data_IF_989002647437
#
_entry.id   IF_989002647437
#
_cell.length_a   1.000
_cell.length_b   1.000
_cell.length_c   1.000
_cell.angle_alpha   90.00
_cell.angle_beta   90.00
_cell.angle_gamma   90.00
#
_symmetry.space_group_name_H-M   'P 1'
#
loop_
_entity.id
_entity.type
_entity.pdbx_description
1 polymer ?
#
# COMPACT_ATOMS: atom_id res chain seq x y z
N UNK A 1 18.58 21.40 -40.36
CA UNK A 1 18.25 21.64 -38.55
C UNK A 1 17.28 22.57 -38.75
N UNK A 2 15.59 22.40 -38.35
CA UNK A 2 14.33 23.12 -38.75
C UNK A 2 14.55 23.67 -37.31
N UNK A 3 15.06 25.13 -37.19
CA UNK A 3 14.87 26.05 -36.25
C UNK A 3 13.23 26.09 -35.38
N UNK A 4 12.21 25.52 -36.52
CA UNK A 4 11.09 25.87 -35.71
C UNK A 4 9.89 24.80 -35.92
N UNK A 5 9.00 24.28 -35.22
CA UNK A 5 7.98 23.68 -34.96
C UNK A 5 6.41 24.26 -35.08
N UNK A 6 5.69 24.30 -35.58
CA UNK A 6 4.47 25.09 -35.73
C UNK A 6 3.29 23.95 -36.48
N UNK A 7 2.17 23.72 -35.53
CA UNK A 7 1.30 22.68 -35.54
C UNK A 7 0.82 22.32 -34.21
N UNK A 8 -0.72 21.93 -34.38
CA UNK A 8 -1.81 21.28 -33.39
C UNK A 8 -1.19 19.76 -32.82
N UNK A 9 -1.28 19.80 -31.99
CA UNK A 9 -0.72 17.93 -31.46
C UNK A 9 -1.49 17.38 -32.02
N UNK A 10 -2.51 17.72 -31.73
CA UNK A 10 -3.42 16.65 -32.84
C UNK A 10 -3.27 15.63 -34.26
N UNK A 11 -2.84 16.62 -35.01
CA UNK A 11 -1.82 15.57 -36.47
C UNK A 11 -0.49 15.31 -36.25
N UNK A 12 -0.39 14.65 -34.95
CA UNK A 12 0.84 13.99 -34.89
C UNK A 12 1.22 12.72 -35.21
N UNK A 13 0.49 12.02 -36.44
CA UNK A 13 0.01 10.91 -36.75
C UNK A 13 1.62 10.11 -37.40
N UNK A 14 2.07 8.85 -36.91
CA UNK A 14 3.09 7.92 -37.85
C UNK A 14 4.34 8.23 -36.29
N UNK A 15 3.90 8.92 -35.51
CA UNK A 15 5.58 9.19 -34.22
C UNK A 15 6.14 7.78 -34.24
N UNK A 16 6.92 7.42 -34.35
CA UNK A 16 7.56 5.95 -34.29
C UNK A 16 8.36 5.60 -32.71
N UNK A 17 8.48 4.09 -32.69
CA UNK A 17 8.58 3.86 -30.83
C UNK A 17 9.83 4.42 -29.99
N UNK A 18 10.13 5.47 -31.01
CA UNK A 18 11.37 6.30 -30.06
C UNK A 18 11.44 8.13 -30.79
N UNK A 19 10.12 8.63 -30.39
CA UNK A 19 9.75 10.21 -30.71
C UNK A 19 10.39 10.95 -30.43
N UNK A 20 11.46 11.80 -31.09
CA UNK A 20 12.27 12.62 -31.19
C UNK A 20 11.18 14.08 -31.39
N UNK A 21 10.57 14.89 -30.17
CA UNK A 21 9.79 15.88 -30.73
C UNK A 21 10.80 17.16 -30.50
N UNK A 22 10.99 17.66 -31.60
CA UNK A 22 11.76 19.25 -31.18
C UNK A 22 10.47 20.32 -31.49
N UNK A 23 11.10 21.26 -31.19
CA UNK A 23 10.55 22.71 -30.51
C UNK A 23 11.27 23.79 -30.22
N UNK A 24 10.70 24.60 -30.15
CA UNK A 24 11.20 25.95 -29.67
C UNK A 24 11.31 25.98 -27.90
N UNK A 25 12.60 26.15 -27.65
CA UNK A 25 12.55 26.53 -25.96
C UNK A 25 12.13 28.04 -25.92
N UNK A 26 11.29 28.61 -24.84
CA UNK A 26 11.10 29.92 -24.74
C UNK A 26 12.21 29.66 -22.80
N UNK A 27 13.77 29.76 -23.19
CA UNK A 27 14.40 29.96 -22.23
C UNK A 27 15.29 28.96 -22.07
N UNK A 28 16.62 29.19 -21.24
CA UNK A 28 17.58 27.78 -21.15
C UNK A 28 17.16 26.86 -20.46
N UNK A 29 17.35 25.08 -20.43
CA UNK A 29 16.70 23.90 -20.44
C UNK A 29 17.95 23.44 -19.83
N UNK A 30 18.06 23.24 -18.26
CA UNK A 30 19.68 23.00 -17.81
C UNK A 30 19.32 20.93 -18.23
N UNK A 31 20.09 20.50 -18.97
CA UNK A 31 20.50 19.20 -18.79
C UNK A 31 19.93 18.20 -17.62
N UNK A 32 19.05 17.10 -18.13
CA UNK A 32 18.67 16.31 -17.08
C UNK A 32 17.12 16.97 -16.47
N UNK A 33 16.81 17.90 -16.88
CA UNK A 33 15.39 18.68 -16.32
C UNK A 33 13.86 18.42 -17.05
N UNK A 34 13.28 17.88 -16.51
CA UNK A 34 11.53 17.91 -17.45
C UNK A 34 11.22 18.78 -18.25
N UNK A 35 10.54 18.19 -19.14
CA UNK A 35 10.13 19.54 -19.70
C UNK A 35 9.05 19.65 -20.18
N UNK A 36 7.91 20.47 -20.57
CA UNK A 36 6.62 20.39 -20.51
C UNK A 36 6.17 21.38 -21.70
N UNK A 37 5.20 20.86 -22.52
CA UNK A 37 4.66 21.44 -23.63
C UNK A 37 3.56 22.38 -22.82
N UNK A 38 3.55 23.84 -23.12
CA UNK A 38 2.49 24.60 -22.71
C UNK A 38 1.05 24.71 -23.42
N UNK A 39 0.49 25.09 -23.08
CA UNK A 39 -0.49 25.60 -23.94
C UNK A 39 -0.87 26.42 -25.02
N UNK A 40 0.16 27.12 -25.61
CA UNK A 40 0.49 27.25 -26.82
C UNK A 40 1.43 26.38 -27.51
N UNK A 41 1.97 25.47 -26.97
CA UNK A 41 2.59 24.07 -27.74
C UNK A 41 4.09 24.47 -27.68
N UNK A 42 4.67 25.26 -26.69
CA UNK A 42 5.65 25.97 -26.43
C UNK A 42 6.77 25.12 -25.38
N UNK A 43 7.67 24.91 -25.79
CA UNK A 43 8.55 23.41 -24.77
C UNK A 43 9.29 24.91 -23.54
N UNK A 44 9.00 24.51 -22.16
CA UNK A 44 9.18 24.92 -21.23
C UNK A 44 10.12 24.03 -20.26
N UNK A 45 10.50 24.39 -19.37
CA UNK A 45 10.61 23.64 -17.68
C UNK A 45 10.02 24.21 -17.14
N UNK A 46 9.05 22.77 -16.44
CA UNK A 46 8.25 23.07 -15.59
C UNK A 46 8.89 25.01 -14.42
N UNK A 47 8.01 25.35 -14.47
CA UNK A 47 8.43 26.79 -14.14
C UNK A 47 8.01 26.08 -12.43
N UNK A 48 8.94 26.10 -11.42
CA UNK A 48 9.19 24.90 -10.56
C UNK A 48 7.98 25.50 -9.47
N UNK A 49 6.44 24.25 -9.33
CA UNK A 49 6.44 24.19 -7.91
C UNK A 49 7.89 24.35 -7.30
N UNK A 50 8.39 25.17 -6.45
CA UNK A 50 9.45 24.90 -5.83
C UNK A 50 9.29 23.95 -4.78
N UNK A 51 10.02 23.18 -4.89
CA UNK A 51 9.48 22.07 -3.97
C UNK A 51 9.90 22.82 -2.49
N UNK A 52 8.87 23.43 -1.57
CA UNK A 52 8.81 23.87 -0.28
C UNK A 52 9.12 22.75 0.32
N UNK A 53 9.98 21.84 1.35
CA UNK A 53 9.64 21.36 2.03
C UNK A 53 9.08 21.84 3.26
N UNK A 54 7.72 21.54 3.64
CA UNK A 54 7.95 21.92 4.79
C UNK A 54 8.42 21.53 6.26
N UNK A 55 8.40 22.15 7.18
CA UNK A 55 9.11 21.16 8.81
C UNK A 55 8.62 20.23 8.92
N UNK A 56 9.34 19.37 9.36
CA UNK A 56 9.26 18.40 10.04
C UNK A 56 8.06 18.37 10.91
N UNK A 57 7.12 17.42 10.77
CA UNK A 57 6.62 17.29 11.90
C UNK A 57 6.67 15.52 13.10
N UNK A 58 6.83 15.50 13.89
CA UNK A 58 7.33 14.26 15.15
C UNK A 58 5.72 13.82 15.22
N UNK A 59 5.70 12.61 14.76
CA UNK A 59 4.26 12.03 15.09
C UNK A 59 4.47 11.04 16.30
N UNK A 60 5.58 11.00 16.80
CA UNK A 60 5.75 10.01 18.28
C UNK A 60 7.45 9.89 17.99
N UNK A 61 7.78 10.04 19.45
CA UNK A 61 9.33 10.18 19.74
C UNK A 61 9.55 8.48 20.25
N UNK A 62 9.81 7.89 19.62
CA UNK A 62 10.25 6.46 19.33
C UNK A 62 11.50 6.47 19.16
N UNK A 63 12.69 5.94 19.96
CA UNK A 63 13.75 5.59 19.42
C UNK A 63 13.95 4.04 18.78
N UNK A 64 12.89 2.81 18.54
CA UNK A 64 13.09 2.18 18.12
C UNK A 64 12.71 1.89 16.77
N UNK A 65 12.51 0.72 15.98
CA UNK A 65 12.30 0.62 14.53
C UNK A 65 10.76 -0.28 14.31
N UNK A 66 10.35 0.90 14.99
CA UNK A 66 8.47 0.58 14.91
C UNK A 66 7.81 0.31 13.38
N UNK A 67 6.76 -0.17 13.30
CA UNK A 67 5.49 -0.40 12.10
C UNK A 67 5.14 1.13 11.84
N UNK A 68 5.13 1.40 10.63
CA UNK A 68 3.90 2.02 10.47
C UNK A 68 3.34 1.53 9.21
N UNK A 69 1.95 2.28 9.28
CA UNK A 69 1.75 2.46 7.89
C UNK A 69 0.74 3.84 8.07
N UNK A 70 0.71 4.06 6.76
CA UNK A 70 0.47 5.82 6.56
C UNK A 70 -0.87 5.57 5.03
N UNK A 71 -1.71 6.01 5.51
CA UNK A 71 -3.12 5.88 5.04
C UNK A 71 -3.68 7.31 4.47
N UNK A 72 -3.35 7.30 3.20
CA UNK A 72 -4.60 8.62 2.82
C UNK A 72 -5.95 8.24 2.84
N UNK A 73 -6.68 8.79 3.05
CA UNK A 73 -8.36 9.31 3.41
C UNK A 73 -8.63 10.14 2.30
N UNK A 74 -8.90 9.47 0.90
CA UNK A 74 -9.24 10.53 -0.58
C UNK A 74 -10.67 11.41 0.07
N UNK A 75 -11.42 10.92 0.73
CA UNK A 75 -13.05 11.17 0.54
C UNK A 75 -13.05 11.86 2.16
N UNK A 76 -12.37 12.30 2.79
CA UNK A 76 -11.93 13.08 4.35
C UNK A 76 -11.00 13.68 3.87
N UNK A 77 -10.09 13.73 3.13
CA UNK A 77 -9.12 14.52 2.66
C UNK A 77 -7.73 14.59 4.59
N UNK A 78 -7.75 13.55 4.39
CA UNK A 78 -6.96 13.63 5.69
C UNK A 78 -6.18 12.08 5.54
N UNK A 79 -5.32 11.71 6.63
CA UNK A 79 -4.35 10.79 7.26
C UNK A 79 -4.19 9.87 8.03
N UNK A 80 -3.86 8.86 7.75
CA UNK A 80 -4.38 7.88 9.33
C UNK A 80 -2.61 7.44 9.60
N UNK A 81 -2.33 7.57 10.55
CA UNK A 81 -1.04 7.16 11.06
C UNK A 81 -1.22 5.80 12.06
N UNK A 82 -0.89 4.47 11.50
CA UNK A 82 -1.15 3.20 12.38
C UNK A 82 -0.19 2.88 12.89
N UNK A 83 0.67 2.93 13.79
CA UNK A 83 2.30 2.48 14.24
C UNK A 83 2.25 1.53 15.35
N UNK A 84 3.73 0.78 15.38
CA UNK A 84 4.20 0.47 17.07
C UNK A 84 4.69 0.59 17.54
N UNK A 85 4.52 0.95 18.74
CA UNK A 85 5.57 2.00 19.71
C UNK A 85 6.44 0.58 20.58
N UNK A 86 7.84 0.59 20.03
CA UNK A 86 8.96 -0.18 20.94
C UNK A 86 9.04 0.31 22.06
N UNK A 87 9.20 1.23 22.69
CA UNK A 87 9.27 2.07 23.40
C UNK A 87 8.23 1.63 24.56
N UNK A 88 7.18 1.30 24.27
CA UNK A 88 6.01 1.15 24.95
C UNK A 88 5.51 0.19 24.47
N UNK A 89 6.05 -1.56 24.84
CA UNK A 89 6.06 -2.76 24.56
C UNK A 89 5.61 -3.06 23.35
N UNK A 90 5.95 -2.33 22.17
CA UNK A 90 5.45 -2.48 20.78
C UNK A 90 3.67 -2.32 20.88
N UNK A 91 3.06 -2.22 21.89
CA UNK A 91 1.81 -1.71 21.79
C UNK A 91 1.39 -0.56 20.35
N UNK A 92 0.55 -1.04 20.08
CA UNK A 92 -0.44 -0.40 19.01
C UNK A 92 -1.32 0.64 18.44
N UNK A 93 -0.48 1.87 18.17
CA UNK A 93 -1.66 3.28 18.22
C UNK A 93 -1.18 3.69 16.99
N UNK A 94 -2.56 4.43 16.75
CA UNK A 94 -3.02 4.91 15.75
C UNK A 94 -3.40 6.51 16.32
N UNK A 95 -3.23 7.80 14.95
CA UNK A 95 -3.73 9.30 14.95
C UNK A 95 -3.74 9.43 13.77
N UNK A 96 -4.85 10.51 13.64
CA UNK A 96 -5.18 11.14 12.41
C UNK A 96 -4.63 12.48 12.03
N UNK A 97 -4.28 12.58 10.89
CA UNK A 97 -3.28 13.93 10.55
C UNK A 97 -4.14 14.92 9.51
N UNK A 98 -4.04 15.82 9.56
CA UNK A 98 -4.56 16.96 8.55
C UNK A 98 -3.51 17.43 8.20
N UNK A 99 -3.45 17.81 6.69
CA UNK A 99 -2.55 18.54 5.71
C UNK A 99 -3.33 20.20 5.43
N UNK A 100 -2.44 21.03 5.53
CA UNK A 100 -2.60 22.57 5.81
C UNK A 100 -1.75 23.42 4.91
N UNK A 101 -1.65 23.12 3.55
CA UNK A 101 -0.50 23.75 2.86
C UNK A 101 0.81 22.68 3.06
N UNK A 102 1.89 23.07 3.29
CA UNK A 102 3.08 22.38 3.68
C UNK A 102 3.29 21.68 5.05
N UNK A 103 2.13 21.98 6.01
CA UNK A 103 2.13 21.27 7.89
C UNK A 103 0.95 20.65 8.00
N UNK A 104 2.00 19.62 8.60
CA UNK A 104 0.78 18.71 9.21
C UNK A 104 0.29 18.55 10.85
N UNK A 105 -1.06 18.59 10.72
CA UNK A 105 -1.20 18.77 12.63
C UNK A 105 -1.97 16.96 13.18
N UNK A 106 -1.65 16.72 14.25
CA UNK A 106 -1.92 15.50 13.86
C UNK A 106 -3.40 15.88 15.33
N UNK A 107 -4.18 14.80 15.68
CA UNK A 107 -4.80 14.48 16.38
C UNK A 107 -4.53 13.50 17.78
N UNK A 108 -5.02 13.45 18.76
CA UNK A 108 -5.07 12.45 20.03
C UNK A 108 -4.34 11.11 19.72
N UNK A 109 -3.42 10.74 19.84
CA UNK A 109 -2.85 9.30 19.63
C UNK A 109 -3.75 8.19 20.44
N UNK A 110 -4.61 7.05 20.07
CA UNK A 110 -5.01 6.25 20.77
C UNK A 110 -4.36 4.88 20.49
N UNK A 111 -4.57 4.24 21.71
CA UNK A 111 -4.02 2.97 22.02
C UNK A 111 -5.14 2.10 21.41
N UNK A 112 -4.74 0.30 20.45
CA UNK A 112 -5.52 0.04 19.77
C UNK A 112 -5.52 -1.53 20.68
N UNK A 113 -4.00 -1.82 20.48
CA UNK A 113 -3.70 -2.72 21.48
C UNK A 113 -2.34 -3.00 22.52
N UNK A 114 -2.55 -3.65 23.24
CA UNK A 114 -1.37 -3.61 24.37
C UNK A 114 -0.51 -4.78 24.54
N UNK A 115 -0.45 -5.54 23.43
CA UNK A 115 0.19 -6.90 23.32
C UNK A 115 1.21 -7.04 22.29
N UNK A 116 2.34 -6.67 22.70
CA UNK A 116 3.32 -6.32 21.40
C UNK A 116 3.25 -6.78 20.16
N UNK A 117 3.72 -6.05 18.98
CA UNK A 117 2.98 -6.24 17.60
C UNK A 117 4.21 -6.38 17.31
N UNK A 118 5.29 -7.30 16.48
CA UNK A 118 5.90 -7.20 15.30
C UNK A 118 5.52 -6.83 13.83
N UNK A 119 4.32 -7.16 14.08
CA UNK A 119 3.79 -7.14 12.37
C UNK A 119 2.75 -6.18 12.33
N UNK A 120 2.24 -5.14 11.57
CA UNK A 120 1.00 -4.56 11.16
C UNK A 120 0.81 -4.21 9.99
N UNK A 121 -0.49 -4.36 9.32
CA UNK A 121 -1.06 -4.30 7.98
C UNK A 121 -2.29 -3.50 8.19
N UNK A 122 -2.54 -2.55 7.59
CA UNK A 122 -3.79 -1.77 7.42
C UNK A 122 -3.71 -0.95 5.90
N UNK A 123 -5.41 -0.57 5.46
CA UNK A 123 -5.46 -0.54 4.35
C UNK A 123 -7.29 0.46 4.67
N UNK A 124 -7.25 1.43 4.17
CA UNK A 124 -8.51 2.40 4.18
C UNK A 124 -10.10 1.63 3.18
N UNK A 125 -10.90 1.36 3.71
CA UNK A 125 -11.90 1.00 3.17
C UNK A 125 -13.11 1.60 2.79
N UNK A 126 -12.88 3.22 2.44
CA UNK A 126 -14.07 4.40 2.44
C UNK A 126 -14.70 4.88 3.44
N UNK A 127 -15.26 5.85 3.69
CA UNK A 127 -16.39 6.18 4.70
C UNK A 127 -16.02 6.60 6.47
N UNK A 128 -14.15 6.19 6.31
CA UNK A 128 -13.82 6.69 7.49
C UNK A 128 -13.58 5.53 7.94
N UNK A 129 -13.76 4.60 7.28
CA UNK A 129 -13.03 2.93 7.75
C UNK A 129 -11.85 2.29 7.64
N UNK A 130 -11.23 1.91 8.66
CA UNK A 130 -9.92 1.34 8.04
C UNK A 130 -9.90 0.05 8.54
N UNK A 131 -9.66 -0.95 7.73
CA UNK A 131 -9.32 -2.44 8.52
C UNK A 131 -7.57 -2.60 9.01
N UNK A 132 -7.68 -3.21 9.64
CA UNK A 132 -6.08 -3.39 10.22
C UNK A 132 -6.12 -5.00 10.95
N UNK A 133 -4.79 -5.68 10.27
CA UNK A 133 -4.37 -6.59 10.96
C UNK A 133 -2.94 -6.49 11.67
N UNK A 134 -3.18 -7.35 12.89
CA UNK A 134 -2.07 -7.21 13.63
C UNK A 134 -1.82 -8.60 14.42
N UNK A 135 -0.58 -8.64 14.65
CA UNK A 135 0.24 -10.11 15.90
C UNK A 135 -0.02 -9.75 17.42
N UNK A 136 -0.03 -10.52 18.06
CA UNK A 136 0.38 -12.21 17.52
C UNK A 136 -0.31 -13.10 17.30
N UNK A 137 -1.85 -12.80 17.43
CA UNK A 137 -2.67 -13.45 16.63
C UNK A 137 -3.35 -13.49 15.69
N UNK A 138 -2.77 -12.63 14.42
CA UNK A 138 -3.69 -12.03 13.29
C UNK A 138 -5.12 -11.51 13.46
N UNK A 139 -4.66 -10.63 14.85
CA UNK A 139 -6.21 -10.36 14.90
C UNK A 139 -6.78 -8.99 13.91
N UNK A 140 -7.42 -9.23 13.34
CA UNK A 140 -8.22 -8.08 12.60
C UNK A 140 -9.02 -6.95 13.25
N UNK A 141 -9.07 -6.17 13.32
CA UNK A 141 -9.96 -4.85 13.58
C UNK A 141 -10.53 -3.85 12.36
N UNK A 142 -11.44 -3.66 13.27
CA UNK A 142 -12.09 -2.26 12.38
C UNK A 142 -11.93 -1.10 13.02
N UNK A 143 -11.32 -0.28 12.13
CA UNK A 143 -10.91 1.07 12.79
C UNK A 143 -12.05 2.48 12.07
N UNK A 144 -12.52 3.21 13.26
CA UNK A 144 -13.55 4.45 12.67
C UNK A 144 -12.58 5.38 13.02
N UNK A 145 -13.02 6.79 11.76
CA UNK A 145 -12.15 7.45 11.55
C UNK A 145 -13.58 9.05 11.83
N UNK A 146 -13.16 9.58 12.46
CA UNK A 146 -14.47 11.07 12.75
C UNK A 146 -13.70 12.10 13.12
N UNK A 147 -13.52 13.23 11.75
CA UNK A 147 -12.86 14.32 12.62
C UNK A 147 -11.33 14.07 12.40
N UNK A 148 -10.48 14.05 13.63
CA UNK A 148 -9.59 13.96 13.90
C UNK A 148 -9.29 13.14 15.28
N UNK A 149 -10.54 12.29 14.92
CA UNK A 149 -10.51 11.11 16.17
C UNK A 149 -10.59 9.69 15.69
N UNK A 150 -9.61 8.91 16.14
CA UNK A 150 -9.73 6.98 15.56
C UNK A 150 -10.07 6.63 16.82
N UNK A 151 -10.58 5.10 16.40
CA UNK A 151 -11.09 4.69 17.25
C UNK A 151 -11.40 3.22 16.82
N UNK A 152 -11.12 1.96 17.35
CA UNK A 152 -11.80 0.80 17.63
C UNK A 152 -13.12 0.94 17.42
N UNK A 153 -13.42 0.00 16.42
CA UNK A 153 -14.73 -0.33 16.40
C UNK A 153 -15.37 -1.65 16.98
N UNK A 154 -15.14 -2.86 16.32
CA UNK A 154 -14.63 -3.97 16.55
C UNK A 154 -13.45 -4.72 16.18
N UNK A 155 -13.08 -5.89 16.74
CA UNK A 155 -11.60 -6.93 16.06
C UNK A 155 -12.65 -8.46 16.55
N UNK A 156 -11.73 -8.79 15.25
CA UNK A 156 -11.71 -10.78 15.15
C UNK A 156 -10.75 -11.06 15.25
N UNK A 157 -10.69 -12.12 15.60
CA UNK A 157 -9.35 -12.60 15.33
C UNK A 157 -9.51 -13.97 14.42
N UNK A 158 -8.18 -14.10 13.53
CA UNK A 158 -8.56 -15.41 12.56
C UNK A 158 -8.43 -16.91 13.40
N UNK A 159 -9.04 -17.66 12.68
CA UNK A 159 -9.44 -19.32 12.94
C UNK A 159 -7.97 -19.51 13.55
N UNK A 160 -6.55 -18.64 13.38
CA UNK A 160 -5.62 -19.45 13.47
C UNK A 160 -4.77 -18.96 14.29
N UNK A 161 -3.71 -19.37 15.52
CA UNK A 161 -3.54 -18.72 16.60
C UNK A 161 -1.93 -18.21 16.65
N UNK A 162 -1.02 -18.59 15.15
CA UNK A 162 0.29 -18.62 15.07
C UNK A 162 0.28 -17.41 13.57
N UNK A 163 0.56 -16.71 13.22
CA UNK A 163 0.63 -15.73 11.82
C UNK A 163 1.66 -15.01 12.23
N UNK A 164 2.63 -15.14 10.98
CA UNK A 164 3.98 -13.89 11.15
C UNK A 164 4.08 -13.02 9.93
N UNK A 165 3.71 -13.35 9.32
CA UNK A 165 3.71 -12.61 8.58
C UNK A 165 1.83 -12.08 7.57
N UNK A 166 1.64 -10.80 7.24
CA UNK A 166 0.09 -10.72 6.60
C UNK A 166 0.23 -9.30 5.60
N UNK A 167 -0.24 -9.40 5.17
CA UNK A 167 -1.17 -8.16 4.26
C UNK A 167 -2.85 -8.34 4.11
N UNK A 168 -3.25 -7.23 4.51
CA UNK A 168 -4.56 -6.91 4.45
C UNK A 168 -4.69 -5.37 3.06
N UNK A 169 -5.41 -5.90 2.45
CA UNK A 169 -6.04 -4.76 1.33
C UNK A 169 -7.57 -4.58 1.30
N UNK A 170 -8.13 -3.46 1.31
CA UNK A 170 -9.32 -3.00 1.05
C UNK A 170 -9.81 -3.27 -0.45
N UNK A 171 -11.04 -4.11 -0.45
CA UNK A 171 -11.45 -4.03 -2.08
C UNK A 171 -12.65 -3.31 -2.34
N UNK A 172 -13.18 -3.10 -1.22
CA UNK A 172 -14.75 -1.72 -1.53
C UNK A 172 -14.84 -1.76 0.13
N UNK A 173 -16.05 -0.92 0.40
CA UNK A 173 -16.17 -0.23 1.52
C UNK A 173 -16.98 -1.22 2.48
N UNK A 174 -16.99 -2.63 1.83
CA UNK A 174 -17.95 -3.58 2.73
C UNK A 174 -16.62 -4.79 2.62
N UNK A 175 -15.50 -4.70 1.98
CA UNK A 175 -14.74 -6.03 1.56
C UNK A 175 -13.38 -5.55 1.31
N UNK A 176 -12.59 -6.81 2.11
CA UNK A 176 -11.20 -6.97 2.32
C UNK A 176 -10.74 -8.40 2.27
N UNK A 177 -9.43 -8.40 1.66
CA UNK A 177 -8.76 -9.75 1.96
C UNK A 177 -7.05 -9.39 3.79
N UNK A 178 -7.36 -10.15 3.53
CA UNK A 178 -6.37 -10.87 4.53
C UNK A 178 -5.83 -11.88 4.23
N UNK A 179 -4.05 -11.65 3.73
CA UNK A 179 -3.53 -12.73 3.32
C UNK A 179 -2.39 -13.07 4.26
N UNK A 180 -2.23 -14.40 5.16
CA UNK A 180 -1.38 -14.35 6.13
C UNK A 180 -0.58 -15.67 5.97
N UNK A 181 0.82 -15.53 6.19
CA UNK A 181 1.52 -17.15 6.40
C UNK A 181 1.25 -17.59 8.16
N UNK A 182 0.76 -18.42 7.65
CA UNK A 182 0.64 -19.36 9.45
C UNK A 182 1.89 -20.42 9.80
N UNK A 183 2.42 -19.99 10.69
CA UNK A 183 3.90 -20.27 11.18
C UNK A 183 3.88 -21.98 11.37
N UNK A 184 2.73 -22.79 11.79
CA UNK A 184 2.99 -23.92 12.60
C UNK A 184 3.24 -25.17 11.02
N UNK A 185 2.37 -24.83 9.99
CA UNK A 185 2.34 -25.30 8.25
C UNK A 185 3.44 -24.85 7.22
N UNK A 186 3.98 -23.66 7.85
CA UNK A 186 4.54 -22.69 6.70
C UNK A 186 3.95 -22.25 5.30
N UNK A 187 2.29 -22.11 5.59
CA UNK A 187 1.77 -22.06 4.30
C UNK A 187 1.11 -20.69 3.95
N UNK A 188 0.68 -20.58 3.00
CA UNK A 188 0.04 -18.76 3.42
C UNK A 188 -1.15 -19.37 2.76
N UNK A 189 -2.41 -18.48 3.41
CA UNK A 189 -3.89 -18.36 2.98
C UNK A 189 -4.22 -17.35 2.94
N UNK A 190 -5.08 -16.77 2.46
CA UNK A 190 -6.17 -15.62 2.38
C UNK A 190 -7.46 -15.96 2.59
N UNK A 191 -7.76 -15.09 2.86
CA UNK A 191 -9.51 -14.92 3.90
C UNK A 191 -10.03 -13.78 3.38
N UNK A 192 -11.47 -13.69 3.08
CA UNK A 192 -12.17 -12.38 2.41
C UNK A 192 -12.25 -11.92 4.08
N UNK A 193 -12.29 -10.81 4.75
CA UNK A 193 -13.09 -9.86 5.39
C UNK A 193 -14.69 -9.30 4.65
N UNK A 194 -15.51 -9.61 5.71
CA UNK A 194 -16.82 -8.64 5.27
C UNK A 194 -17.27 -7.87 6.15
N UNK A 195 -17.60 -6.58 5.84
CA UNK A 195 -17.82 -5.60 6.89
C UNK A 195 -18.89 -5.46 6.85
N UNK A 196 -19.96 -4.90 7.96
CA UNK A 196 -21.28 -5.55 7.85
C UNK A 196 -21.53 -4.10 8.73
N UNK A 197 -21.88 -2.70 8.51
CA UNK A 197 -21.60 -1.78 9.93
C UNK A 197 -20.68 -1.34 10.28
N UNK A 198 -20.71 -1.57 11.28
CA UNK A 198 -19.50 -1.68 12.90
C UNK A 198 -18.64 -3.14 13.36
N UNK A 199 -19.25 -4.41 12.35
CA UNK A 199 -18.88 -5.38 12.63
C UNK A 199 -18.03 -5.76 11.60
N UNK A 200 -17.63 -6.79 11.80
CA UNK A 200 -16.42 -7.58 10.70
C UNK A 200 -17.05 -9.17 11.00
N UNK A 201 -16.49 -9.81 9.63
CA UNK A 201 -16.93 -11.38 9.56
C UNK A 201 -15.36 -11.65 8.41
N UNK A 202 -14.91 -12.72 9.07
CA UNK A 202 -14.44 -13.64 7.93
C UNK A 202 -14.54 -14.98 7.20
N UNK A 203 -14.77 -14.74 6.01
CA UNK A 203 -14.83 -16.26 5.32
C UNK A 203 -14.12 -17.58 5.75
N UNK A 204 -14.45 -18.41 4.58
CA UNK A 204 -13.42 -19.46 4.85
C UNK A 204 -11.62 -19.26 4.20
N UNK A 205 -10.90 -19.64 5.22
CA UNK A 205 -9.49 -19.43 4.49
C UNK A 205 -9.44 -20.57 3.53
N UNK A 206 -8.34 -19.92 2.41
CA UNK A 206 -8.27 -20.64 1.22
C UNK A 206 -6.75 -20.91 0.84
N UNK A 207 -5.98 -22.13 1.45
CA UNK A 207 -4.53 -22.68 0.99
C UNK A 207 -4.38 -21.37 -0.51
N UNK A 208 -3.39 -20.45 -0.64
CA UNK A 208 -3.18 -19.98 -1.96
C UNK A 208 -1.62 -20.00 -2.51
N UNK A 209 -0.77 -20.43 -1.48
CA UNK A 209 0.73 -21.26 -1.43
C UNK A 209 1.25 -21.71 -0.41
N UNK A 210 1.71 -23.11 -0.99
CA UNK A 210 2.70 -23.82 0.40
C UNK A 210 4.20 -23.21 0.32
N UNK A 211 4.50 -23.21 1.41
CA UNK A 211 5.55 -22.97 2.12
C UNK A 211 6.14 -21.80 1.07
N UNK A 212 6.29 -20.45 1.87
CA UNK A 212 6.85 -19.21 1.33
C UNK A 212 8.11 -19.50 2.33
N UNK A 213 9.28 -18.44 2.19
CA UNK A 213 10.59 -18.25 2.86
C UNK A 213 10.09 -17.94 4.35
N UNK A 214 10.83 -18.53 5.51
CA UNK A 214 10.55 -18.05 6.96
C UNK A 214 10.82 -16.36 6.51
N UNK A 215 11.60 -16.13 5.65
CA UNK A 215 11.75 -14.15 5.86
C UNK A 215 10.57 -13.73 5.52
N UNK A 216 9.47 -14.01 5.66
CA UNK A 216 7.97 -13.63 5.49
C UNK A 216 8.14 -11.89 4.96
N UNK A 217 8.36 -12.58 3.27
CA UNK A 217 7.83 -11.15 2.36
C UNK A 217 7.13 -11.46 1.50
N UNK A 218 5.87 -10.94 1.78
CA UNK A 218 4.86 -10.51 0.82
C UNK A 218 4.32 -9.21 0.88
N UNK A 219 4.31 -8.71 0.00
CA UNK A 219 3.27 -7.85 -0.26
C UNK A 219 2.09 -7.62 -1.78
N UNK A 220 0.83 -7.00 -1.26
CA UNK A 220 -0.47 -7.18 -2.34
C UNK A 220 -0.63 -5.73 -2.65
N UNK A 221 -1.36 -5.46 -3.88
CA UNK A 221 -2.47 -4.12 -4.08
C UNK A 221 -2.99 -5.03 -4.77
N UNK A 222 -4.60 -4.08 -4.74
CA UNK A 222 -5.56 -4.17 -4.98
C UNK A 222 -5.70 -3.74 -6.73
N UNK A 223 -5.94 -4.20 -7.67
CA UNK A 223 -6.23 -3.70 -8.66
C UNK A 223 -7.68 -3.45 -9.51
N UNK A 224 -8.51 -1.85 -8.95
CA UNK A 224 -9.98 -2.22 -9.05
C UNK A 224 -10.49 -2.33 -10.21
N UNK A 225 -10.09 -1.79 -11.60
CA UNK A 225 -10.36 -2.18 -13.05
C UNK A 225 -10.75 -3.13 -13.35
N UNK A 226 -9.82 -4.41 -12.42
CA UNK A 226 -10.01 -5.86 -12.84
C UNK A 226 -10.52 -6.66 -11.82
N UNK A 227 -10.88 -6.32 -10.75
CA UNK A 227 -11.49 -6.57 -9.41
C UNK A 227 -10.63 -7.46 -8.66
N UNK A 228 -9.59 -7.49 -8.59
CA UNK A 228 -8.18 -8.85 -8.20
C UNK A 228 -7.00 -7.63 -7.32
N UNK A 229 -6.82 -8.65 -6.65
CA UNK A 229 -5.38 -8.44 -5.68
C UNK A 229 -4.40 -9.87 -6.67
N UNK A 230 -3.22 -8.56 -6.66
CA UNK A 230 -2.14 -9.01 -7.14
C UNK A 230 -1.06 -9.22 -5.61
N UNK A 231 -0.56 -10.54 -5.54
CA UNK A 231 0.16 -10.74 -4.17
C UNK A 231 1.77 -11.40 -5.09
N UNK A 232 2.74 -10.22 -4.38
CA UNK A 232 3.94 -10.74 -4.82
C UNK A 232 4.15 -11.48 -3.26
N UNK A 233 5.50 -13.11 -3.57
CA UNK A 233 5.86 -13.35 -2.62
C UNK A 233 7.16 -13.82 -3.02
N UNK A 234 8.13 -14.21 -2.19
CA UNK A 234 8.96 -15.16 -2.18
C UNK A 234 9.26 -16.65 -1.67
N UNK A 235 9.54 -17.58 -3.07
CA UNK A 235 9.89 -18.38 -2.65
C UNK A 235 10.87 -19.42 -2.00
N UNK A 236 10.51 -20.29 -1.11
CA UNK A 236 11.63 -20.84 -0.19
C UNK A 236 12.93 -21.49 -0.47
N UNK A 237 12.46 -22.70 -2.10
CA UNK A 237 13.08 -23.83 -2.29
C UNK A 237 14.44 -22.99 -3.43
N UNK A 238 13.53 -21.88 -4.40
CA UNK A 238 14.37 -21.88 -5.58
C UNK A 238 14.47 -19.70 -5.32
N UNK A 239 14.60 -19.44 -4.29
CA UNK A 239 14.45 -17.81 -4.30
C UNK A 239 14.46 -16.71 -5.15
N UNK A 240 12.84 -17.51 -5.76
CA UNK A 240 12.24 -16.82 -7.29
C UNK A 240 11.54 -15.79 -6.17
N UNK A 241 10.73 -14.40 -7.24
CA UNK A 241 9.89 -14.04 -7.01
C UNK A 241 8.32 -14.53 -7.79
N UNK A 242 7.15 -14.35 -6.94
CA UNK A 242 6.59 -15.28 -7.84
C UNK A 242 5.22 -14.06 -7.75
N UNK A 243 4.18 -13.51 -8.50
CA UNK A 243 3.04 -13.40 -8.50
C UNK A 243 2.19 -14.03 -8.93
N UNK A 244 0.70 -13.45 -7.94
CA UNK A 244 -0.94 -14.85 -7.72
C UNK A 244 -1.76 -14.00 -8.03
N UNK A 245 -2.63 -13.88 -8.50
CA UNK A 245 -3.77 -13.37 -8.78
C UNK A 245 -4.96 -13.49 -7.93
N UNK A 246 -5.56 -13.27 -6.79
CA UNK A 246 -6.47 -13.13 -5.86
C UNK A 246 -7.88 -12.77 -6.57
N UNK A 247 -9.09 -13.44 -6.13
CA UNK A 247 -9.99 -12.63 -6.22
C UNK A 247 -11.05 -13.39 -5.64
N UNK A 248 -12.32 -12.63 -4.68
CA UNK A 248 -13.53 -13.25 -4.34
C UNK A 248 -14.60 -13.46 -5.15
N UNK A 249 -15.49 -14.55 -4.54
CA UNK A 249 -16.87 -15.12 -4.62
C UNK A 249 -17.64 -14.91 -4.06
N UNK A 250 -18.55 -13.63 -3.09
CA UNK A 250 -19.44 -13.63 -2.01
C UNK A 250 -18.23 -13.54 -0.63
N UNK A 251 -17.83 -14.49 0.08
CA UNK A 251 -17.11 -14.68 1.15
C UNK A 251 -15.99 -15.67 0.72
N UNK A 252 -15.75 -16.19 -0.51
CA UNK A 252 -14.64 -17.34 -0.58
C UNK A 252 -13.30 -16.61 -1.52
N UNK A 253 -12.56 -16.66 -1.65
CA UNK A 253 -11.24 -16.52 -2.01
C UNK A 253 -11.24 -17.71 -3.05
N UNK A 254 -11.00 -16.98 -4.45
CA UNK A 254 -10.53 -17.68 -5.48
C UNK A 254 -9.27 -17.43 -5.88
N UNK A 255 -8.13 -17.96 -5.92
CA UNK A 255 -6.83 -17.64 -6.30
C UNK A 255 -6.54 -18.47 -8.32
N UNK A 256 -6.06 -17.71 -8.47
CA UNK A 256 -5.34 -17.76 -9.96
C UNK A 256 -4.06 -19.00 -9.79
N UNK A 257 -3.27 -18.66 -11.26
CA UNK A 257 -2.28 -19.41 -10.94
C UNK A 257 -0.85 -18.83 -10.96
N UNK A 258 -0.12 -19.53 -10.50
CA UNK A 258 1.18 -18.62 -10.17
C UNK A 258 2.37 -18.40 -11.18
N UNK A 259 2.36 -17.19 -11.07
CA UNK A 259 3.58 -16.55 -12.37
C UNK A 259 4.73 -16.24 -12.05
N UNK A 260 5.81 -16.79 -12.28
CA UNK A 260 6.88 -16.49 -11.81
C UNK A 260 7.38 -15.17 -12.15
N UNK A 261 7.93 -14.29 -12.13
CA UNK A 261 8.10 -12.97 -11.58
C UNK A 261 9.74 -12.22 -12.21
N UNK A 262 10.30 -13.43 -11.40
CA UNK A 262 11.79 -13.36 -11.64
C UNK A 262 12.67 -14.62 -11.07
N UNK A 263 13.07 -14.94 -12.39
CA UNK A 263 13.87 -16.53 -11.90
C UNK A 263 15.41 -15.95 -11.87
N UNK A 264 16.04 -16.54 -10.89
CA UNK A 264 17.41 -16.78 -10.95
C UNK A 264 18.53 -15.61 -10.56
N UNK A 265 19.10 -15.89 -9.54
CA UNK A 265 20.57 -14.58 -8.73
C UNK A 265 19.80 -13.65 -8.27
N UNK A 266 19.86 -13.72 -7.01
CA UNK A 266 20.90 -12.97 -5.96
C UNK A 266 19.65 -12.56 -5.14
N UNK A 267 18.49 -12.79 -5.47
CA UNK A 267 17.75 -12.50 -4.08
C UNK A 267 17.90 -13.27 -2.83
N UNK A 268 19.18 -13.38 -2.70
CA UNK A 268 19.38 -13.97 -1.67
C UNK A 268 19.52 -13.22 -0.07
N UNK A 269 19.55 -11.89 -0.43
CA UNK A 269 19.87 -10.92 0.82
C UNK A 269 18.59 -10.80 1.63
N UNK A 270 18.64 -10.99 2.53
CA UNK A 270 17.93 -11.35 3.92
C UNK A 270 17.16 -9.82 3.97
N UNK A 271 16.79 -8.70 3.04
CA UNK A 271 16.59 -7.48 3.08
C UNK A 271 15.45 -7.09 1.94
N UNK A 272 15.26 -8.37 1.24
CA UNK A 272 14.76 -7.44 -0.15
C UNK A 272 13.30 -7.59 0.22
N UNK A 273 12.31 -6.62 0.25
CA UNK A 273 11.30 -6.13 0.09
C UNK A 273 10.49 -6.23 -1.02
N UNK A 274 9.34 -6.90 -1.40
CA UNK A 274 9.05 -6.80 -2.76
C UNK A 274 7.66 -5.00 -2.77
N UNK A 275 7.76 -4.30 -3.36
CA UNK A 275 7.11 -3.14 -3.71
C UNK A 275 5.55 -3.23 -4.73
N UNK A 276 4.52 -3.26 -4.55
CA UNK A 276 3.49 -3.26 -5.63
C UNK A 276 3.25 -1.86 -5.35
N UNK A 277 2.82 -1.35 -6.72
CA UNK A 277 1.69 -0.06 -6.67
C UNK A 277 0.92 -0.13 -7.95
N UNK A 278 -0.80 0.10 -7.54
CA UNK A 278 -1.29 -0.13 -8.95
C UNK A 278 -0.86 1.07 -9.86
N UNK A 279 -1.03 1.17 -10.84
CA UNK A 279 -1.02 2.55 -12.01
C UNK A 279 -2.56 2.06 -12.74
N UNK A 280 -3.31 3.31 -12.52
CA UNK A 280 -4.74 3.39 -12.99
C UNK A 280 -4.49 3.64 -14.33
#
# INVERSE_FOLDING_TARGET
>A
TATSFSGSGANLTGIDASPTVSGICTGSVAAHKAIMVNSSGQFKTPTGQSASTGSQQLFENSDGSGRVQFLYMADLDKYALIYTDPDDNNKIWGRVGTRSGTSFSYGTAVEFYNNGSDWLSADYMGGGKIIMCANPNGRVSLLSVSGTSISEERGATTTTTYVSTFVVRAMSSTKAMLIYRRTYDNKTYAVVITRSGTSISLGSALEVYGNISTENRMTAVYNPTRDKILLAFKHYANDGWYVKSLKYSGTTVVAGTDTIALTGGNCSTSKDYPALAYDP
#
